data_IF_010032956651
#
_entry.id   IF_010032956651
#
_cell.length_a   1.000
_cell.length_b   1.000
_cell.length_c   1.000
_cell.angle_alpha   90.00
_cell.angle_beta   90.00
_cell.angle_gamma   90.00
#
_symmetry.space_group_name_H-M   'P 1'
#
loop_
_entity.id
_entity.type
_entity.pdbx_description
1 polymer ?
#
# COMPACT_ATOMS: atom_id res chain seq x y z
N UNK A 1 -1.24 10.26 9.94
CA UNK A 1 -1.02 8.49 9.33
C UNK A 1 0.71 7.47 9.35
N UNK A 2 0.95 6.63 9.12
CA UNK A 2 1.82 5.77 8.60
C UNK A 2 2.17 6.33 6.56
N UNK A 3 0.92 6.15 6.28
CA UNK A 3 1.16 6.13 4.51
C UNK A 3 0.80 7.85 4.19
N UNK A 4 0.36 9.03 5.25
CA UNK A 4 0.02 10.37 5.03
C UNK A 4 1.55 11.12 4.38
N UNK A 5 2.23 11.03 4.91
CA UNK A 5 3.66 11.51 4.71
C UNK A 5 4.22 10.97 2.97
N UNK A 6 4.20 9.98 3.24
CA UNK A 6 4.24 9.08 1.45
C UNK A 6 3.45 9.39 -0.04
N UNK A 7 2.19 9.49 0.97
CA UNK A 7 0.52 10.08 0.15
C UNK A 7 0.43 11.70 -0.82
N UNK A 8 0.66 12.52 0.65
CA UNK A 8 0.67 13.52 0.70
C UNK A 8 1.03 14.58 -0.79
N UNK A 9 2.64 14.42 -1.05
CA UNK A 9 3.36 14.62 -2.09
C UNK A 9 2.59 14.37 -3.46
N UNK A 10 2.15 13.15 -3.53
CA UNK A 10 1.03 12.54 -4.59
C UNK A 10 -0.04 13.35 -4.90
N UNK A 11 -0.67 14.05 -3.84
CA UNK A 11 -2.18 14.62 -4.41
C UNK A 11 -1.59 16.36 -4.30
N UNK A 12 -0.76 16.78 -3.68
CA UNK A 12 -0.09 18.16 -3.72
C UNK A 12 0.23 18.08 -5.29
N UNK A 13 0.36 17.74 -6.40
CA UNK A 13 0.86 17.17 -7.63
C UNK A 13 2.34 17.99 -7.91
N UNK A 14 3.19 18.20 -6.58
CA UNK A 14 4.45 17.86 -6.51
C UNK A 14 5.50 17.15 -6.61
N UNK A 15 4.81 15.73 -6.65
CA UNK A 15 5.67 13.97 -6.77
C UNK A 15 6.11 13.76 -8.80
N UNK A 16 7.10 13.47 -8.97
CA UNK A 16 7.38 13.30 -10.54
C UNK A 16 6.38 12.65 -11.23
N UNK A 17 6.18 12.28 -12.21
CA UNK A 17 5.72 11.36 -13.34
C UNK A 17 6.13 10.17 -12.87
N UNK A 18 4.56 9.31 -12.92
CA UNK A 18 5.04 8.26 -12.54
C UNK A 18 3.89 6.71 -13.45
N UNK A 19 4.03 8.05 -14.87
CA UNK A 19 2.89 6.87 -15.79
C UNK A 19 3.87 6.00 -16.53
N UNK A 20 4.23 4.78 -16.77
CA UNK A 20 4.54 3.70 -17.33
C UNK A 20 3.78 3.22 -18.68
N UNK A 21 2.54 3.68 -18.97
CA UNK A 21 1.91 3.20 -20.06
C UNK A 21 2.57 3.92 -21.41
N UNK A 22 3.29 3.06 -21.86
CA UNK A 22 3.91 4.36 -23.30
C UNK A 22 2.64 4.57 -24.06
N UNK A 23 1.16 4.73 -24.44
CA UNK A 23 0.32 5.54 -24.72
C UNK A 23 -0.52 6.43 -23.75
N UNK A 24 -0.29 6.69 -22.79
CA UNK A 24 -0.20 7.57 -21.78
C UNK A 24 0.81 8.69 -21.33
N UNK A 25 1.89 8.23 -22.20
CA UNK A 25 3.40 9.49 -22.07
C UNK A 25 2.81 10.45 -22.26
N UNK A 26 3.24 12.13 -21.45
CA UNK A 26 3.36 13.26 -22.04
C UNK A 26 4.70 13.49 -23.06
N UNK A 27 4.42 14.57 -23.61
CA UNK A 27 5.67 15.05 -24.70
C UNK A 27 6.85 15.53 -23.72
N UNK A 28 7.67 15.03 -24.28
CA UNK A 28 8.68 15.23 -23.24
C UNK A 28 9.12 14.43 -22.55
N UNK A 29 8.10 13.42 -21.95
CA UNK A 29 8.58 12.49 -20.87
C UNK A 29 9.64 11.49 -20.86
N UNK A 30 10.25 11.01 -19.70
CA UNK A 30 11.09 9.76 -20.21
C UNK A 30 10.55 8.29 -19.68
N UNK A 31 10.19 7.79 -19.99
CA UNK A 31 9.38 6.55 -19.42
C UNK A 31 10.43 5.62 -18.19
N UNK A 32 11.54 5.36 -18.59
CA UNK A 32 12.28 4.67 -17.93
C UNK A 32 12.85 5.64 -16.32
N UNK A 33 12.74 6.87 -16.68
CA UNK A 33 12.48 7.79 -15.21
C UNK A 33 11.59 7.62 -14.74
N UNK A 34 9.97 7.50 -15.51
CA UNK A 34 8.92 7.65 -14.67
C UNK A 34 9.11 6.25 -13.57
N UNK A 35 9.32 4.84 -14.89
CA UNK A 35 9.76 3.72 -13.85
C UNK A 35 10.86 3.67 -12.93
N UNK A 36 11.44 4.41 -13.03
CA UNK A 36 12.84 4.81 -11.74
C UNK A 36 11.72 5.04 -10.21
N UNK A 37 10.76 6.54 -10.75
CA UNK A 37 10.18 6.88 -9.82
C UNK A 37 9.26 6.48 -8.83
N UNK A 38 8.34 5.31 -9.80
CA UNK A 38 7.40 4.23 -9.59
C UNK A 38 8.19 3.70 -8.56
N UNK A 39 9.29 3.00 -8.83
CA UNK A 39 9.86 1.50 -8.07
C UNK A 39 10.31 3.10 -6.72
N UNK A 40 11.54 3.91 -6.98
CA UNK A 40 11.51 4.33 -5.64
C UNK A 40 10.27 4.64 -4.24
N UNK A 41 8.96 4.90 -5.47
CA UNK A 41 7.87 5.20 -4.16
C UNK A 41 7.46 4.21 -3.86
N UNK A 42 7.20 3.20 -4.40
CA UNK A 42 6.78 1.80 -3.95
C UNK A 42 7.47 1.18 -2.79
N UNK A 43 8.78 1.16 -3.54
CA UNK A 43 9.98 0.51 -2.12
C UNK A 43 9.77 1.48 -0.83
N UNK A 44 9.62 2.91 -0.94
CA UNK A 44 9.30 3.79 0.30
C UNK A 44 7.96 3.62 1.52
N UNK A 45 7.05 3.31 0.55
CA UNK A 45 5.59 2.82 0.90
C UNK A 45 5.49 1.08 1.46
N UNK A 46 6.70 0.29 0.69
CA UNK A 46 6.88 -0.95 1.08
C UNK A 46 7.32 -1.28 2.50
N UNK A 47 8.57 -0.18 2.62
CA UNK A 47 9.68 -0.24 3.78
C UNK A 47 9.24 0.51 5.10
N UNK A 48 8.12 1.52 4.64
CA UNK A 48 7.09 1.68 5.58
C UNK A 48 6.51 1.67 6.38
N UNK A 49 5.65 0.12 5.59
CA UNK A 49 4.62 -1.07 5.84
C UNK A 49 5.39 -1.82 7.15
N UNK A 50 6.47 -2.15 6.36
CA UNK A 50 7.14 -3.56 6.99
C UNK A 50 7.73 -2.86 8.23
N UNK A 51 8.28 -1.79 8.43
CA UNK A 51 9.16 -0.99 9.88
C UNK A 51 7.81 -0.52 10.72
N UNK A 52 6.89 -0.85 9.91
CA UNK A 52 5.78 -0.16 11.29
C UNK A 52 5.13 -1.47 12.24
N UNK A 53 5.83 -2.83 11.73
CA UNK A 53 5.25 -3.84 12.28
C UNK A 53 4.72 -4.17 13.60
N UNK A 54 5.68 -3.13 14.60
CA UNK A 54 6.14 -2.97 16.25
C UNK A 54 4.17 -2.16 16.33
N UNK A 55 4.13 -0.94 15.49
CA UNK A 55 3.18 -0.07 15.69
C UNK A 55 1.57 -1.12 15.23
N UNK A 56 1.66 -1.33 14.66
CA UNK A 56 0.45 -2.64 13.94
C UNK A 56 -0.34 -3.04 15.23
N UNK A 57 -1.67 -2.79 14.85
CA UNK A 57 -3.16 -2.26 15.93
C UNK A 57 -2.81 -4.14 17.08
N UNK A 58 -2.63 -3.89 17.91
CA UNK A 58 -3.10 -5.84 18.68
C UNK A 58 -4.44 -6.45 18.48
N UNK A 59 -5.14 -5.56 18.29
CA UNK A 59 -6.58 -6.19 17.43
C UNK A 59 -6.57 -6.66 16.50
N UNK A 60 -6.22 -5.56 15.37
CA UNK A 60 -5.71 -6.61 14.05
C UNK A 60 -4.81 -7.66 14.47
N UNK A 61 -4.00 -7.76 14.75
CA UNK A 61 -2.55 -8.78 15.03
C UNK A 61 -3.37 -10.09 15.23
N UNK A 62 -4.77 -9.74 16.23
CA UNK A 62 -5.04 -11.00 16.92
C UNK A 62 -6.34 -11.94 15.70
N UNK A 63 -7.00 -10.31 14.93
CA UNK A 63 -7.76 -11.16 13.84
C UNK A 63 -6.68 -11.88 12.94
N UNK A 64 -5.55 -11.54 12.83
CA UNK A 64 -4.44 -12.12 11.59
C UNK A 64 -3.87 -13.41 12.04
N UNK A 65 -3.82 -13.72 13.44
CA UNK A 65 -3.36 -14.55 14.23
C UNK A 65 -4.79 -15.65 13.93
N UNK A 66 -5.80 -14.93 14.69
CA UNK A 66 -6.91 -16.40 14.36
C UNK A 66 -7.53 -16.66 13.19
N UNK A 67 -7.15 -15.69 11.96
CA UNK A 67 -7.44 -15.98 10.25
C UNK A 67 -6.26 -17.43 9.91
N UNK A 68 -5.16 -16.90 10.50
CA UNK A 68 -3.86 -18.16 10.30
C UNK A 68 -4.10 -19.49 11.24
N UNK A 69 -4.72 -19.12 12.21
CA UNK A 69 -5.21 -20.77 12.77
C UNK A 69 -6.12 -21.58 11.88
N UNK A 70 -7.44 -20.73 11.54
CA UNK A 70 -8.47 -21.36 10.96
C UNK A 70 -7.47 -21.79 9.86
N UNK A 71 -7.00 -21.54 9.05
CA UNK A 71 -6.15 -21.44 7.84
C UNK A 71 -5.45 -23.00 7.95
N UNK A 72 -4.51 -22.80 9.10
CA UNK A 72 -3.22 -24.26 9.52
C UNK A 72 -4.00 -25.35 9.81
N UNK A 73 -5.50 -24.92 10.41
CA UNK A 73 -6.19 -26.18 10.65
C UNK A 73 -7.04 -26.59 9.18
N UNK A 74 -7.60 -26.11 8.35
CA UNK A 74 -8.15 -26.77 7.20
C UNK A 74 -6.87 -27.08 6.09
N UNK A 75 -5.67 -26.28 5.85
CA UNK A 75 -4.75 -26.42 5.07
C UNK A 75 -3.51 -26.72 5.88
N UNK A 76 -3.04 -27.77 6.48
CA UNK A 76 -2.17 -28.14 7.44
C UNK A 76 -0.87 -28.36 6.79
N UNK A 77 -1.06 -28.60 5.17
CA UNK A 77 0.10 -28.90 4.44
C UNK A 77 0.91 -28.01 3.56
N UNK A 78 0.50 -26.74 3.61
CA UNK A 78 0.88 -25.29 3.06
C UNK A 78 1.19 -24.54 4.38
N UNK A 79 1.53 -24.43 5.18
CA UNK A 79 2.16 -23.58 6.25
C UNK A 79 2.24 -22.14 5.76
N UNK A 80 2.97 -22.10 4.13
CA UNK A 80 3.45 -20.90 3.81
C UNK A 80 2.36 -20.03 2.71
N UNK A 81 1.89 -21.10 2.45
CA UNK A 81 0.27 -20.18 2.03
C UNK A 81 -0.59 -19.94 2.71
N UNK A 82 -0.75 -20.42 3.75
CA UNK A 82 -1.38 -19.85 4.72
C UNK A 82 -0.99 -18.39 5.14
N UNK A 83 0.42 -18.13 5.59
CA UNK A 83 0.79 -17.11 5.61
C UNK A 83 0.47 -16.14 5.05
N UNK A 84 0.85 -16.11 3.60
CA UNK A 84 0.60 -15.66 2.07
C UNK A 84 -0.91 -14.96 2.07
N UNK A 85 -1.88 -15.70 2.26
CA UNK A 85 -3.73 -15.52 2.46
C UNK A 85 -3.94 -14.68 3.10
N UNK A 86 -3.00 -14.63 4.54
CA UNK A 86 -3.14 -13.59 5.79
C UNK A 86 -2.53 -12.35 4.58
N UNK A 87 -1.49 -12.14 4.04
CA UNK A 87 -0.83 -11.30 3.77
C UNK A 87 -1.42 -10.31 2.94
N UNK A 88 -2.62 -11.42 1.73
CA UNK A 88 -2.95 -11.03 0.63
C UNK A 88 -4.40 -10.39 1.31
N UNK A 89 -4.46 -10.69 2.60
CA UNK A 89 -6.29 -10.01 3.09
C UNK A 89 -5.86 -8.84 3.51
N UNK A 90 -4.82 -8.71 4.24
CA UNK A 90 -4.31 -7.24 4.92
C UNK A 90 -3.68 -5.96 4.01
N UNK A 91 -3.37 -6.69 2.75
CA UNK A 91 -2.89 -5.62 1.86
C UNK A 91 -4.23 -5.36 0.77
N UNK A 92 -4.82 -6.17 0.60
CA UNK A 92 -6.18 -5.84 -0.22
C UNK A 92 -7.50 -5.46 1.14
N UNK A 93 -7.48 -5.49 1.44
CA UNK A 93 -8.58 -4.92 2.57
C UNK A 93 -8.10 -3.98 2.95
N UNK A 94 -6.89 -3.37 3.22
CA UNK A 94 -6.91 -2.26 4.78
C UNK A 94 -5.74 -1.69 3.79
N UNK A 95 -4.59 -2.05 3.40
CA UNK A 95 -3.61 -1.34 3.06
C UNK A 95 -3.67 -0.91 1.52
N UNK A 96 -4.12 -1.51 0.44
CA UNK A 96 -4.31 -1.07 -0.91
C UNK A 96 -5.96 0.04 -1.35
N UNK A 97 -6.50 -0.17 -0.69
CA UNK A 97 -7.54 0.72 0.01
C UNK A 97 -7.09 2.43 0.55
N UNK A 98 -6.51 2.12 1.71
CA UNK A 98 -5.42 3.23 2.22
C UNK A 98 -4.83 4.09 1.30
N UNK A 99 -4.21 3.38 0.26
CA UNK A 99 -3.05 3.70 -0.88
C UNK A 99 -3.93 4.64 -2.01
N UNK A 100 -5.08 4.05 -2.59
CA UNK A 100 -5.70 4.72 -3.34
C UNK A 100 -6.42 5.37 -3.57
N UNK A 101 -7.45 5.37 -1.97
CA UNK A 101 -8.63 6.11 -1.66
C UNK A 101 -7.92 6.87 -0.08
N UNK A 102 -7.10 7.71 -0.47
CA UNK A 102 -6.31 8.26 0.95
C UNK A 102 -7.30 9.20 1.56
N UNK A 103 -8.24 9.93 0.91
CA UNK A 103 -9.04 10.65 1.40
C UNK A 103 -10.37 9.91 2.25
N UNK A 104 -10.74 9.21 1.53
CA UNK A 104 -12.16 8.08 1.76
C UNK A 104 -11.91 7.10 3.11
N UNK A 105 -10.49 7.17 3.31
CA UNK A 105 -9.92 6.55 4.62
C UNK A 105 -9.84 7.28 5.39
N UNK A 106 -9.21 8.65 5.46
CA UNK A 106 -9.47 9.94 6.42
C UNK A 106 -7.94 9.87 6.68
N UNK A 107 -6.70 9.57 5.90
CA UNK A 107 -5.49 9.70 5.77
C UNK A 107 -5.10 11.02 5.43
N UNK A 108 -5.19 12.17 4.67
CA UNK A 108 -5.32 13.20 4.16
C UNK A 108 -6.77 13.79 4.34
N UNK A 109 -6.52 15.19 4.73
CA UNK A 109 -7.85 16.47 4.60
C UNK A 109 -8.58 16.20 3.85
N UNK A 110 -9.71 16.37 3.20
CA UNK A 110 -10.49 16.66 1.99
C UNK A 110 -9.85 18.01 1.71
N UNK A 111 -9.21 17.99 0.83
CA UNK A 111 -9.30 19.34 -0.12
C UNK A 111 -10.40 19.79 -0.96
N UNK A 112 -10.78 20.83 -0.17
CA UNK A 112 -12.33 21.76 -0.72
C UNK A 112 -11.83 22.31 -1.91
N UNK A 113 -12.49 22.10 -2.86
CA UNK A 113 -11.84 22.85 -3.81
C UNK A 113 -12.88 24.27 -3.63
N UNK A 114 -11.66 25.49 -4.00
CA UNK A 114 -11.73 26.43 -4.14
C UNK A 114 -12.88 27.08 -5.65
#
# INVERSE_FOLDING_TARGET
SLLEPLVRPLIEDQAPSLEVDPARLGTGEDIEENRRNLIALTQKVFDAIVSSADKFPPQLRSMCHCLYQVLSKRFPQVPQNNIGAVGTVIFLRFINPAIVSPQEMGIVGKVVPQ
#
